data_IF_368779519368
#
_entry.id   IF_368779519368
#
_cell.length_a   1.000
_cell.length_b   1.000
_cell.length_c   1.000
_cell.angle_alpha   90.00
_cell.angle_beta   90.00
_cell.angle_gamma   90.00
#
_symmetry.space_group_name_H-M   'P 1'
#
loop_
_entity.id
_entity.type
_entity.pdbx_description
1 polymer ?
#
# COMPACT_ATOMS: atom_id res chain seq x y z
N UNK A 1 0.48 -3.50 -27.54
CA UNK A 1 -0.40 -3.99 -26.34
C UNK A 1 -1.58 -3.88 -26.34
N UNK A 2 -2.42 -4.64 -25.92
CA UNK A 2 -3.61 -4.60 -25.24
C UNK A 2 -3.81 -3.24 -24.67
N UNK A 3 -4.80 -2.43 -24.96
CA UNK A 3 -5.12 -1.21 -23.97
C UNK A 3 -6.05 -2.11 -22.38
N UNK A 4 -5.20 -1.72 -21.28
CA UNK A 4 -5.96 -2.09 -20.02
C UNK A 4 -7.59 -1.91 -19.95
N UNK A 5 -7.95 -2.54 -19.42
CA UNK A 5 -9.51 -2.69 -19.61
C UNK A 5 -9.99 -1.87 -18.93
N UNK A 6 -11.11 -1.25 -19.35
CA UNK A 6 -11.87 0.20 -18.66
C UNK A 6 -12.59 -0.46 -17.17
N UNK A 7 -12.77 0.24 -16.05
CA UNK A 7 -13.73 0.10 -14.63
C UNK A 7 -15.01 -0.96 -15.30
N UNK A 8 -15.58 -0.16 -16.59
CA UNK A 8 -17.10 -0.93 -16.84
C UNK A 8 -16.46 -2.45 -16.89
N UNK A 9 -15.64 -2.34 -18.01
CA UNK A 9 -15.08 -3.72 -18.05
C UNK A 9 -15.29 -4.66 -17.44
N UNK A 10 -14.19 -4.26 -16.17
CA UNK A 10 -13.47 -5.16 -14.95
C UNK A 10 -15.10 -5.00 -14.00
N UNK A 11 -15.98 -4.51 -13.89
CA UNK A 11 -17.52 -4.61 -12.93
C UNK A 11 -18.14 -5.67 -14.04
N UNK A 12 -17.90 -5.30 -15.34
CA UNK A 12 -19.11 -6.70 -16.05
C UNK A 12 -17.90 -7.99 -16.02
N UNK A 13 -16.87 -7.80 -16.05
CA UNK A 13 -16.03 -9.69 -15.49
C UNK A 13 -16.53 -9.82 -14.19
N UNK A 14 -16.34 -8.65 -13.11
CA UNK A 14 -16.43 -9.37 -11.60
C UNK A 14 -17.66 -9.70 -11.39
N UNK A 15 -18.94 -9.49 -12.60
CA UNK A 15 -20.16 -10.00 -12.11
C UNK A 15 -20.29 -11.91 -12.42
N UNK A 16 -19.17 -11.89 -13.66
CA UNK A 16 -19.38 -13.34 -14.32
C UNK A 16 -18.29 -13.93 -13.48
N UNK A 17 -17.26 -13.71 -12.85
CA UNK A 17 -16.69 -14.34 -11.60
C UNK A 17 -16.36 -13.65 -10.77
N UNK A 18 -16.97 -13.32 -9.85
CA UNK A 18 -17.25 -12.58 -8.57
C UNK A 18 -16.41 -13.28 -7.12
N UNK A 19 -15.45 -14.40 -7.30
CA UNK A 19 -14.75 -14.67 -6.55
C UNK A 19 -12.95 -14.28 -6.79
N UNK A 20 -13.19 -13.53 -8.15
CA UNK A 20 -11.88 -13.04 -8.59
C UNK A 20 -11.40 -11.87 -7.32
N UNK A 21 -10.34 -12.05 -6.78
CA UNK A 21 -10.03 -11.15 -6.06
C UNK A 21 -8.84 -10.13 -6.73
N UNK A 22 -7.68 -10.53 -7.94
CA UNK A 22 -7.65 -9.78 -8.48
C UNK A 22 -8.44 -9.06 -9.41
N UNK A 23 -9.14 -9.09 -10.28
CA UNK A 23 -10.24 -8.72 -10.63
C UNK A 23 -10.85 -7.34 -9.57
N UNK A 24 -11.10 -7.77 -8.51
CA UNK A 24 -11.78 -7.05 -7.75
C UNK A 24 -10.45 -5.82 -6.99
N UNK A 25 -9.37 -6.24 -6.94
CA UNK A 25 -8.36 -5.23 -6.52
C UNK A 25 -8.29 -4.28 -7.37
N UNK A 26 -8.11 -4.94 -8.82
CA UNK A 26 -7.96 -3.84 -9.84
C UNK A 26 -8.76 -2.75 -10.36
N UNK A 27 -10.47 -3.53 -10.45
CA UNK A 27 -11.95 -2.28 -9.20
C UNK A 27 -11.32 -1.21 -8.50
N UNK A 28 -10.38 -1.88 -7.42
CA UNK A 28 -10.52 -0.82 -6.25
C UNK A 28 -9.34 0.02 -6.79
N UNK A 29 -8.31 -0.46 -7.50
CA UNK A 29 -7.12 0.56 -7.95
C UNK A 29 -7.28 1.55 -8.97
N UNK A 30 -8.77 1.09 -9.84
CA UNK A 30 -9.34 1.79 -10.98
C UNK A 30 -9.89 3.28 -9.74
N UNK A 31 -11.18 2.79 -9.12
CA UNK A 31 -11.31 3.83 -8.25
C UNK A 31 -10.77 4.89 -7.08
N UNK A 32 -9.22 3.93 -6.75
CA UNK A 32 -8.32 4.83 -6.14
C UNK A 32 -7.88 5.85 -6.87
N UNK A 33 -7.38 5.51 -8.28
CA UNK A 33 -6.68 6.03 -8.84
C UNK A 33 -7.94 7.91 -9.56
N UNK A 34 -8.77 7.33 -9.25
CA UNK A 34 -10.18 8.87 -9.65
C UNK A 34 -9.98 9.38 -7.84
N UNK A 35 -9.65 8.99 -7.14
CA UNK A 35 -9.79 10.02 -5.50
C UNK A 35 -10.66 9.31 -4.80
N UNK A 36 -11.67 7.92 -5.44
CA UNK A 36 -12.55 7.46 -4.49
C UNK A 36 -12.33 6.40 -3.63
N UNK A 37 -11.87 6.52 -2.66
CA UNK A 37 -11.27 5.80 -1.30
C UNK A 37 -12.06 5.07 -0.82
N UNK A 38 -13.29 5.15 -1.17
CA UNK A 38 -14.58 4.80 -0.09
C UNK A 38 -14.51 3.38 -0.96
N UNK A 39 -15.21 3.87 -2.42
CA UNK A 39 -15.25 2.39 -3.10
C UNK A 39 -13.85 1.70 -3.14
N UNK A 40 -12.28 2.34 -3.45
CA UNK A 40 -11.14 1.52 -3.47
C UNK A 40 -11.65 0.44 -2.06
N UNK A 41 -11.44 0.89 -1.01
CA UNK A 41 -11.64 0.59 0.46
C UNK A 41 -13.02 -0.97 0.19
N UNK A 42 -14.12 -0.45 -0.48
CA UNK A 42 -14.98 -1.56 -0.04
C UNK A 42 -14.41 -2.47 -1.52
N UNK A 43 -13.98 -2.62 -2.50
CA UNK A 43 -13.63 -3.57 -3.14
C UNK A 43 -12.12 -4.15 -2.93
N UNK A 44 -11.01 -3.48 -2.49
CA UNK A 44 -9.99 -4.38 -1.99
C UNK A 44 -10.30 -4.97 -0.65
N UNK A 45 -11.13 -4.64 0.29
CA UNK A 45 -11.74 -5.38 1.28
C UNK A 45 -12.44 -6.93 0.49
N UNK A 46 -12.94 -6.38 -0.35
CA UNK A 46 -13.78 -8.05 -0.78
C UNK A 46 -12.77 -8.80 -1.75
N UNK A 47 -11.67 -8.20 -2.15
CA UNK A 47 -10.68 -9.12 -2.54
C UNK A 47 -9.78 -10.18 -1.23
N UNK A 48 -9.32 -9.28 -0.66
CA UNK A 48 -8.93 -9.59 0.70
C UNK A 48 -10.06 -10.51 1.53
N UNK A 49 -11.27 -10.38 1.41
CA UNK A 49 -11.96 -11.76 2.01
C UNK A 49 -12.31 -13.03 1.07
N UNK A 50 -12.35 -13.08 -0.12
CA UNK A 50 -12.13 -13.77 -1.73
C UNK A 50 -10.53 -14.72 -0.72
N UNK A 51 -9.85 -13.84 -0.91
CA UNK A 51 -8.28 -14.22 -0.83
C UNK A 51 -7.41 -13.90 0.31
N UNK A 52 -7.66 -14.37 1.59
CA UNK A 52 -7.39 -14.06 3.00
C UNK A 52 -5.65 -14.46 3.06
N UNK A 53 -5.29 -15.21 1.99
CA UNK A 53 -3.83 -15.01 1.97
C UNK A 53 -2.63 -14.47 1.56
N UNK A 54 -3.60 -14.06 0.11
CA UNK A 54 -2.58 -12.69 -0.31
C UNK A 54 -3.17 -11.59 0.31
N UNK A 55 -1.47 -11.31 0.96
CA UNK A 55 -1.22 -9.96 2.02
C UNK A 55 -1.18 -8.48 1.25
N UNK A 56 -0.87 -9.21 -0.45
CA UNK A 56 -0.78 -7.75 -1.12
C UNK A 56 -2.32 -6.81 -1.58
N UNK A 57 -3.90 -7.63 -1.28
CA UNK A 57 -4.96 -6.97 -0.85
C UNK A 57 -4.86 -6.69 0.36
N UNK A 58 -4.64 -7.33 1.38
CA UNK A 58 -4.62 -6.02 2.98
C UNK A 58 -3.63 -5.17 3.17
N UNK A 59 -2.34 -5.26 1.79
CA UNK A 59 -1.90 -3.91 1.42
C UNK A 59 -1.97 -2.99 1.08
N UNK A 60 -3.05 -3.15 0.09
CA UNK A 60 -3.76 -1.76 -0.70
C UNK A 60 -5.17 -1.62 0.00
N UNK A 61 -5.81 -2.49 1.02
CA UNK A 61 -6.30 -1.86 2.14
C UNK A 61 -6.59 -1.41 3.05
N UNK A 62 -4.74 -1.28 3.21
CA UNK A 62 -3.94 -0.40 4.36
C UNK A 62 -3.88 1.06 4.05
N UNK A 63 -3.56 1.11 2.37
CA UNK A 63 -3.14 2.56 1.31
C UNK A 63 -4.76 2.94 1.30
N UNK A 64 -6.00 2.55 1.49
CA UNK A 64 -7.18 3.18 1.51
C UNK A 64 -7.87 3.67 3.03
N UNK A 65 -7.45 2.55 3.90
CA UNK A 65 -7.31 3.23 5.08
C UNK A 65 -6.63 4.33 5.55
N UNK A 66 -5.67 4.92 5.27
CA UNK A 66 -4.95 6.41 4.88
C UNK A 66 -5.42 7.37 4.59
N UNK A 67 -5.74 6.88 3.57
CA UNK A 67 -6.07 8.14 2.34
C UNK A 67 -8.27 8.21 3.37
N UNK A 68 -8.16 7.43 4.05
CA UNK A 68 -9.49 7.86 4.25
C UNK A 68 -9.52 8.40 5.96
N UNK A 69 -8.48 8.61 6.17
CA UNK A 69 -8.11 8.71 7.55
C UNK A 69 -8.14 8.21 8.89
N UNK A 70 -8.42 6.67 8.39
CA UNK A 70 -8.11 6.10 9.67
C UNK A 70 -6.70 5.22 9.63
N UNK A 71 -6.10 5.76 10.18
CA UNK A 71 -4.77 6.44 10.55
C UNK A 71 -3.98 5.12 11.50
N UNK A 72 -4.95 4.62 12.73
CA UNK A 72 -4.60 3.63 13.18
C UNK A 72 -4.87 2.47 12.73
N UNK A 73 -5.73 2.15 12.56
CA UNK A 73 -6.22 0.83 11.41
C UNK A 73 -5.28 0.51 10.48
N UNK A 74 -4.88 1.85 9.83
CA UNK A 74 -3.97 1.82 8.60
C UNK A 74 -2.47 0.99 9.03
N UNK A 75 -2.31 2.21 10.35
CA UNK A 75 -0.57 1.12 11.13
C UNK A 75 -0.85 0.47 11.78
N UNK A 76 -2.43 -0.67 12.23
CA UNK A 76 -2.50 -1.97 12.43
C UNK A 76 -1.97 -3.00 11.36
N UNK A 77 -2.53 -2.69 10.48
CA UNK A 77 -2.44 -3.49 9.61
C UNK A 77 -0.87 -3.39 8.97
N UNK A 78 -0.25 -2.55 8.53
CA UNK A 78 0.91 -2.11 7.86
C UNK A 78 1.74 -3.13 9.19
N UNK A 79 1.76 -2.38 10.40
CA UNK A 79 2.74 -3.83 11.15
C UNK A 79 2.82 -4.97 11.30
N UNK A 80 1.32 -5.24 10.97
CA UNK A 80 0.44 -7.13 10.85
C UNK A 80 1.36 -7.66 9.32
N UNK A 81 1.37 -6.65 8.19
CA UNK A 81 1.98 -6.89 6.92
C UNK A 81 3.68 -7.12 6.80
N UNK A 82 4.08 -6.05 7.89
CA UNK A 82 5.93 -6.12 8.00
C UNK A 82 6.24 -7.57 9.05
N UNK A 83 5.17 -8.19 10.28
CA UNK A 83 5.54 -9.34 10.08
C UNK A 83 5.36 -10.73 9.72
N UNK A 84 4.27 -10.34 8.64
CA UNK A 84 4.34 -11.58 7.52
C UNK A 84 5.44 -12.25 7.50
N UNK A 85 5.03 -13.68 7.19
CA UNK A 85 6.99 -14.71 6.81
C UNK A 85 6.88 -14.15 5.36
N UNK A 86 7.94 -14.17 4.84
CA UNK A 86 8.53 -13.87 4.08
C UNK A 86 8.35 -14.94 2.71
N UNK A 87 8.72 -15.72 2.78
CA UNK A 87 8.60 -16.93 1.92
C UNK A 87 6.96 -17.32 1.76
N UNK A 88 6.75 -17.45 3.24
CA UNK A 88 4.74 -17.44 2.90
C UNK A 88 4.34 -16.37 1.96
N UNK A 89 4.62 -15.40 1.79
CA UNK A 89 3.88 -13.90 1.09
C UNK A 89 4.43 -14.49 -0.11
N UNK A 90 5.61 -14.83 -0.54
CA UNK A 90 6.10 -15.13 -1.72
C UNK A 90 5.11 -16.39 -2.58
N UNK A 91 5.23 -17.51 -1.69
CA UNK A 91 3.96 -18.23 -2.00
C UNK A 91 2.81 -18.03 -2.27
N UNK A 92 2.36 -17.38 -1.23
CA UNK A 92 1.05 -17.10 -1.14
C UNK A 92 0.06 -16.30 -1.85
N UNK A 93 0.89 -15.30 -2.64
CA UNK A 93 0.77 -14.12 -3.70
C UNK A 93 1.09 -14.15 -4.92
N UNK A 94 2.34 -15.28 -5.03
CA UNK A 94 3.07 -15.46 -6.28
C UNK A 94 3.79 -14.21 -6.63
N UNK A 95 4.61 -14.14 -5.80
CA UNK A 95 5.28 -12.71 -6.47
C UNK A 95 6.97 -12.93 -5.82
N UNK A 96 7.92 -12.46 -6.31
CA UNK A 96 8.75 -12.82 -5.70
C UNK A 96 9.67 -12.37 -5.17
N UNK A 97 11.04 -12.34 -4.31
CA UNK A 97 11.24 -12.18 -2.54
C UNK A 97 11.71 -10.53 -2.62
N UNK A 98 12.23 -9.97 -3.86
CA UNK A 98 12.30 -8.71 -4.03
C UNK A 98 10.67 -7.76 -3.95
N UNK A 99 10.09 -8.47 -4.54
CA UNK A 99 8.05 -7.79 -4.73
C UNK A 99 7.86 -7.68 -3.09
N UNK A 100 8.32 -9.07 -2.24
CA UNK A 100 7.58 -9.36 -1.25
C UNK A 100 7.84 -8.46 -0.09
N UNK A 101 9.30 -8.04 -0.19
CA UNK A 101 10.33 -7.01 0.38
C UNK A 101 10.28 -5.67 0.11
N UNK A 102 9.80 -5.22 -1.18
CA UNK A 102 9.30 -3.98 -1.53
C UNK A 102 7.97 -3.59 -0.62
N UNK A 103 7.21 -4.68 -0.87
CA UNK A 103 5.48 -4.84 -0.22
C UNK A 103 5.54 -4.42 1.28
N UNK A 104 6.90 -5.11 2.42
CA UNK A 104 6.49 -4.55 3.35
C UNK A 104 7.52 -3.72 3.84
N UNK A 105 8.10 -2.90 2.63
CA UNK A 105 9.35 -1.54 2.81
C UNK A 105 8.08 -0.06 2.85
N UNK A 106 7.32 -0.70 2.12
CA UNK A 106 5.75 0.34 1.74
C UNK A 106 5.06 0.29 2.72
N UNK A 107 4.69 -0.50 3.57
CA UNK A 107 4.11 -0.52 4.85
C UNK A 107 5.18 -0.17 5.69
N UNK A 108 6.59 0.26 5.75
CA UNK A 108 7.22 0.73 6.62
C UNK A 108 6.94 2.66 6.20
N UNK A 109 7.48 2.94 4.86
CA UNK A 109 7.12 4.03 4.67
C UNK A 109 5.67 4.43 5.36
N UNK A 110 4.11 3.65 4.95
CA UNK A 110 3.17 4.35 4.99
C UNK A 110 2.79 4.64 6.44
N UNK A 111 3.77 3.39 7.70
CA UNK A 111 3.36 3.75 9.29
C UNK A 111 3.95 4.90 9.29
N UNK A 112 5.27 5.47 8.77
CA UNK A 112 5.85 6.54 9.02
C UNK A 112 5.17 8.28 8.67
N UNK A 113 4.11 8.17 7.99
CA UNK A 113 3.44 9.06 7.24
C UNK A 113 1.85 9.06 8.28
N UNK A 114 1.63 8.16 8.17
CA UNK A 114 0.08 7.51 9.76
C UNK A 114 0.68 8.48 10.87
N UNK A 115 1.66 7.89 11.32
CA UNK A 115 2.37 8.60 12.96
C UNK A 115 2.61 10.36 12.53
N UNK A 116 3.17 10.53 11.11
CA UNK A 116 3.22 11.96 10.94
C UNK A 116 1.98 13.12 11.20
N UNK A 117 1.00 11.82 10.39
CA UNK A 117 -0.61 12.74 10.60
C UNK A 117 -1.35 12.63 11.58
N UNK A 118 -0.93 11.68 12.73
CA UNK A 118 -0.98 11.66 14.29
C UNK A 118 -0.12 12.58 15.28
N UNK A 119 0.37 13.62 14.15
CA UNK A 119 2.06 14.26 15.30
C UNK A 119 2.76 13.45 16.14
N UNK A 120 2.41 12.07 16.12
CA UNK A 120 3.45 11.69 16.65
C UNK A 120 5.02 10.88 16.41
N UNK A 121 5.58 12.27 16.15
CA UNK A 121 7.01 12.68 15.05
C UNK A 121 8.15 11.99 15.63
N UNK A 122 8.55 11.43 16.02
CA UNK A 122 9.39 10.44 16.88
C UNK A 122 9.31 8.81 16.42
N UNK A 123 8.11 8.42 15.82
CA UNK A 123 7.37 7.23 15.58
C UNK A 123 7.83 7.94 14.28
N UNK A 124 7.32 8.42 13.63
CA UNK A 124 7.42 9.03 12.03
C UNK A 124 8.83 8.86 11.68
N UNK A 125 9.53 9.45 12.52
CA UNK A 125 11.37 9.59 12.28
C UNK A 125 11.62 7.89 12.07
N UNK A 126 11.39 6.98 13.24
CA UNK A 126 11.57 5.79 13.32
C UNK A 126 11.39 4.82 12.20
N UNK A 127 10.35 5.16 11.88
CA UNK A 127 9.76 4.35 10.72
C UNK A 127 10.26 4.77 9.19
N UNK A 128 10.77 5.99 9.18
CA UNK A 128 10.90 6.79 7.98
C UNK A 128 12.63 6.18 8.09
N UNK A 129 13.54 6.01 8.39
CA UNK A 129 14.84 5.92 8.97
C UNK A 129 15.07 4.01 8.60
N UNK A 130 14.17 3.10 8.83
CA UNK A 130 14.10 1.87 9.12
C UNK A 130 13.46 1.90 6.91
N UNK A 131 12.58 2.71 7.18
CA UNK A 131 12.45 2.25 5.30
C UNK A 131 13.47 2.77 4.42
N UNK A 132 14.08 4.40 4.45
CA UNK A 132 15.49 4.67 4.07
C UNK A 132 16.56 3.17 3.83
N UNK A 133 17.08 2.88 5.22
CA UNK A 133 17.83 1.87 5.79
C UNK A 133 17.64 0.68 4.78
N UNK A 134 16.32 -0.12 4.69
CA UNK A 134 16.23 -0.98 4.29
C UNK A 134 16.41 -1.02 2.70
N UNK A 135 15.49 0.29 1.95
CA UNK A 135 15.61 0.79 0.82
C UNK A 135 16.76 0.65 -0.24
N UNK A 136 17.87 0.95 1.11
CA UNK A 136 19.38 1.11 0.49
C UNK A 136 19.86 0.08 0.49
N UNK A 137 20.00 -1.14 1.88
CA UNK A 137 20.58 -2.82 1.56
C UNK A 137 19.93 -3.47 0.76
N UNK A 138 18.51 -2.90 0.14
CA UNK A 138 18.22 -3.92 -0.61
C UNK A 138 17.94 -4.28 -2.10
N UNK A 139 18.32 -2.57 -2.42
CA UNK A 139 18.07 -2.08 -3.88
C UNK A 139 16.65 -2.13 -4.45
N UNK A 140 15.58 -2.07 -3.37
CA UNK A 140 14.21 -1.74 -4.09
C UNK A 140 13.53 -1.12 -4.70
N UNK A 141 13.30 -1.15 -6.02
CA UNK A 141 12.54 0.27 -6.57
C UNK A 141 11.00 0.45 -5.89
N UNK A 142 11.23 2.13 -6.03
CA UNK A 142 9.36 2.51 -6.13
C UNK A 142 8.48 2.35 -7.11
N UNK A 143 7.33 2.06 -6.71
CA UNK A 143 5.97 2.30 -7.15
C UNK A 143 5.28 3.34 -6.87
N UNK A 144 6.22 4.49 -5.60
CA UNK A 144 5.11 5.21 -5.41
C UNK A 144 4.66 6.38 -6.88
N UNK A 145 3.94 6.92 -6.94
CA UNK A 145 3.17 7.57 -8.14
C UNK A 145 4.00 9.02 -8.33
N UNK A 146 3.71 8.96 -10.10
CA UNK A 146 4.78 9.96 -10.46
C UNK A 146 4.08 11.55 -10.38
N UNK A 147 4.65 12.59 -10.30
CA UNK A 147 4.77 13.77 -9.76
C UNK A 147 3.92 14.83 -9.01
N UNK A 148 2.27 14.60 -8.79
CA UNK A 148 1.55 14.96 -7.96
C UNK A 148 1.47 14.78 -6.59
N UNK A 149 1.49 13.33 -6.40
CA UNK A 149 2.15 13.41 -4.66
C UNK A 149 3.09 13.56 -4.80
N UNK A 150 3.99 13.94 -5.64
CA UNK A 150 5.05 14.76 -5.31
C UNK A 150 5.61 15.85 -4.34
N UNK A 151 4.15 16.90 -4.84
CA UNK A 151 3.90 17.81 -4.22
C UNK A 151 3.56 17.97 -2.24
N UNK A 152 2.49 16.89 -2.31
CA UNK A 152 2.01 16.77 -0.74
C UNK A 152 3.07 15.65 -0.34
N UNK A 153 3.90 15.02 -0.82
CA UNK A 153 4.60 14.08 0.17
C UNK A 153 6.09 14.53 0.32
N UNK A 154 6.92 16.18 -1.01
CA UNK A 154 8.29 17.01 -0.63
C UNK A 154 7.79 17.72 1.05
N UNK A 155 6.33 18.35 1.04
CA UNK A 155 6.51 18.46 2.34
C UNK A 155 5.95 17.71 3.10
N UNK A 156 5.90 16.66 3.18
CA UNK A 156 6.35 15.49 4.12
C UNK A 156 7.87 14.99 4.36
N UNK A 157 8.49 15.35 3.24
CA UNK A 157 9.67 15.21 3.02
C UNK A 157 11.18 15.84 3.82
N UNK A 158 10.59 17.13 3.57
CA UNK A 158 11.78 18.27 4.03
C UNK A 158 11.21 19.43 3.85
N UNK A 159 9.73 19.74 4.87
CA UNK A 159 9.86 20.94 5.73
C UNK A 159 11.08 21.07 7.05
N UNK A 160 12.34 20.94 6.97
CA UNK A 160 13.47 21.32 7.76
C UNK A 160 13.26 20.67 9.03
N UNK A 161 12.13 20.25 9.31
CA UNK A 161 11.74 19.84 10.86
C UNK A 161 12.37 18.11 11.22
N UNK A 162 12.60 17.60 10.36
CA UNK A 162 13.35 16.25 10.22
C UNK A 162 14.89 15.97 10.03
N UNK A 163 16.18 16.24 10.78
CA UNK A 163 17.07 16.05 11.10
C UNK A 163 17.36 13.82 11.20
N UNK A 164 17.10 13.82 9.41
CA UNK A 164 17.67 12.13 8.86
C UNK A 164 19.26 12.12 10.02
N UNK A 165 19.53 11.98 10.87
CA UNK A 165 21.16 11.73 11.29
C UNK A 165 21.24 10.23 10.57
N UNK A 166 22.32 10.33 9.61
CA UNK A 166 22.56 9.15 8.58
C UNK A 166 23.37 7.85 9.74
#
# INVERSE_FOLDING_TARGET
MPKPPTRRQLIASSKKDPNNADLLSQIAASYFQDGNFEKAYVYDRLAWLVNSKNVIHLANLAVDLGMLGWYEDSITLSKGIIKWNLNKMCRDCGVDERMAKSVKNDCRFRISVMYFLLKQEAMARRYLNLYLRIRKSDNLSTNIPKPHLKQQWTDLYLNRRIKITM
#
